data_IF_630675087681
#
_entry.id   IF_630675087681
#
_cell.length_a   1.000
_cell.length_b   1.000
_cell.length_c   1.000
_cell.angle_alpha   90.00
_cell.angle_beta   90.00
_cell.angle_gamma   90.00
#
_symmetry.space_group_name_H-M   'P 1'
#
loop_
_entity.id
_entity.type
_entity.pdbx_description
1 polymer ?
#
# COMPACT_ATOMS: atom_id res chain seq x y z
N UNK A 1 -6.09 9.66 -5.06
CA UNK A 1 -5.57 9.54 -3.86
C UNK A 1 -3.95 9.36 -4.39
N UNK A 2 -3.30 9.90 -3.30
CA UNK A 2 -1.41 9.62 -3.57
C UNK A 2 -0.64 8.65 -3.59
N UNK A 3 0.36 8.26 -4.53
CA UNK A 3 1.27 7.33 -3.87
C UNK A 3 1.57 6.78 -2.91
N UNK A 4 1.07 7.34 -1.40
CA UNK A 4 1.70 7.17 -0.47
C UNK A 4 0.53 7.21 0.17
N UNK A 5 -0.21 7.33 0.14
CA UNK A 5 -1.94 7.52 1.03
C UNK A 5 -2.08 5.98 1.48
N UNK A 6 -2.63 5.68 2.53
CA UNK A 6 -3.36 4.90 3.09
C UNK A 6 -5.03 4.43 2.41
N UNK A 7 -5.12 3.12 1.54
CA UNK A 7 -6.06 2.85 1.04
C UNK A 7 -7.36 2.84 1.91
N UNK A 8 -7.33 2.51 3.14
CA UNK A 8 -8.18 2.48 4.37
C UNK A 8 -8.57 3.91 4.27
N UNK A 9 -8.32 5.07 4.36
CA UNK A 9 -8.79 6.29 4.45
C UNK A 9 -9.75 6.65 3.32
N UNK A 10 -9.20 5.93 1.61
CA UNK A 10 -9.99 6.73 0.59
C UNK A 10 -11.27 5.60 1.03
N UNK A 11 -10.90 4.14 1.51
CA UNK A 11 -12.54 3.44 1.61
C UNK A 11 -13.29 4.03 2.62
N UNK A 12 -13.35 4.66 3.48
CA UNK A 12 -13.75 5.47 4.62
C UNK A 12 -14.31 6.66 3.87
N UNK A 13 -13.60 7.46 2.87
CA UNK A 13 -14.34 8.88 1.85
C UNK A 13 -15.25 8.14 0.84
N UNK A 14 -14.94 7.30 0.24
CA UNK A 14 -15.94 6.23 -0.44
C UNK A 14 -17.14 5.84 0.03
N UNK A 15 -17.15 5.33 1.37
CA UNK A 15 -18.52 4.59 2.26
C UNK A 15 -19.03 5.59 2.90
N UNK A 16 -18.61 6.85 3.40
CA UNK A 16 -19.49 8.34 3.46
C UNK A 16 -19.76 8.98 2.32
N UNK A 17 -19.08 8.85 0.76
CA UNK A 17 -19.93 9.34 -0.14
C UNK A 17 -20.78 8.52 -0.60
N UNK A 18 -20.91 7.27 0.09
CA UNK A 18 -22.01 6.34 -0.82
C UNK A 18 -23.32 6.42 0.26
N UNK A 19 -23.23 6.85 1.51
CA UNK A 19 -23.99 6.74 2.76
C UNK A 19 -25.20 8.50 2.36
N UNK A 20 -23.87 9.46 1.82
CA UNK A 20 -24.31 10.64 1.55
C UNK A 20 -25.14 10.82 0.25
N UNK A 21 -24.92 9.89 -1.21
CA UNK A 21 -25.78 10.28 -2.23
C UNK A 21 -27.11 9.02 -2.49
N UNK A 22 -26.93 8.17 -2.03
CA UNK A 22 -27.66 6.63 -1.71
C UNK A 22 -27.36 5.74 -2.87
N UNK A 23 -28.20 5.75 -3.32
CA UNK A 23 -27.77 4.02 -4.05
C UNK A 23 -27.37 3.94 -5.38
N UNK A 24 -26.12 4.16 -5.07
CA UNK A 24 -24.99 4.14 -6.16
C UNK A 24 -24.81 2.01 -6.40
N UNK A 25 -24.98 1.71 -7.82
CA UNK A 25 -25.05 0.17 -7.92
C UNK A 25 -23.46 -0.25 -7.87
N UNK A 26 -23.00 -1.52 -7.43
CA UNK A 26 -21.81 -2.24 -7.32
C UNK A 26 -20.78 -1.69 -8.11
N UNK A 27 -21.25 -1.68 -9.57
CA UNK A 27 -20.60 -1.45 -10.86
C UNK A 27 -19.99 -0.24 -10.83
N UNK A 28 -21.28 0.91 -10.57
CA UNK A 28 -20.51 1.93 -10.62
C UNK A 28 -19.49 2.43 -9.41
N UNK A 29 -19.63 1.73 -8.42
CA UNK A 29 -18.68 2.24 -7.33
C UNK A 29 -17.30 1.58 -7.48
N UNK A 30 -17.28 -0.04 -7.77
CA UNK A 30 -16.36 -0.55 -8.47
C UNK A 30 -15.31 0.62 -9.95
N UNK A 31 -16.01 0.88 -10.32
CA UNK A 31 -15.79 1.85 -11.39
C UNK A 31 -14.84 3.01 -10.17
N UNK A 32 -15.90 3.51 -10.00
CA UNK A 32 -15.43 5.10 -9.47
C UNK A 32 -14.28 4.72 -8.75
N UNK A 33 -13.89 3.60 -7.74
CA UNK A 33 -12.99 3.09 -7.07
C UNK A 33 -11.43 2.90 -7.39
N UNK A 34 -11.71 1.94 -8.85
CA UNK A 34 -10.89 2.03 -9.81
C UNK A 34 -10.48 2.99 -10.08
N UNK A 35 -10.86 4.21 -10.10
CA UNK A 35 -9.83 5.13 -10.89
C UNK A 35 -9.53 6.05 -10.06
N UNK A 36 -9.74 5.83 -8.89
CA UNK A 36 -8.90 6.65 -7.41
C UNK A 36 -7.94 6.25 -6.73
N UNK A 37 -7.70 4.89 -7.35
CA UNK A 37 -6.38 3.97 -6.61
C UNK A 37 -4.85 4.56 -7.86
N UNK A 38 -4.35 4.45 -7.10
CA UNK A 38 -2.71 4.55 -7.24
C UNK A 38 -2.46 3.91 -8.91
N UNK A 39 -1.61 4.21 -9.62
CA UNK A 39 -1.38 3.37 -10.69
C UNK A 39 -0.63 1.79 -10.64
N UNK A 40 -0.09 1.77 -8.96
CA UNK A 40 0.48 0.50 -8.98
C UNK A 40 -0.31 -0.55 -8.15
N UNK A 41 -1.43 0.03 -7.69
CA UNK A 41 -2.58 -0.81 -6.88
C UNK A 41 -3.03 -1.40 -8.26
N UNK A 42 -3.55 -0.71 -9.59
CA UNK A 42 -4.13 -1.18 -10.35
C UNK A 42 -3.42 -2.33 -11.05
N UNK A 43 -2.06 -2.29 -11.33
CA UNK A 43 -1.44 -2.97 -11.67
C UNK A 43 -1.50 -4.13 -10.58
N UNK A 44 -1.23 -4.35 -9.59
CA UNK A 44 -0.95 -5.38 -8.70
C UNK A 44 -2.53 -5.90 -9.12
N UNK A 45 -3.56 -5.67 -9.06
CA UNK A 45 -4.66 -6.08 -8.95
C UNK A 45 -4.88 -6.69 -10.48
N UNK A 46 -4.70 -6.11 -11.44
CA UNK A 46 -4.51 -6.39 -13.14
C UNK A 46 -4.16 -7.64 -13.04
N UNK A 47 -3.01 -8.35 -11.69
CA UNK A 47 -2.04 -9.42 -11.98
C UNK A 47 -2.55 -10.38 -10.97
N UNK A 48 -3.72 -9.91 -10.58
CA UNK A 48 -4.69 -10.79 -9.63
C UNK A 48 -5.45 -11.86 -10.48
N UNK A 49 -5.53 -12.96 -10.17
CA UNK A 49 -6.03 -14.34 -10.95
C UNK A 49 -7.72 -14.53 -11.09
N UNK A 50 -8.27 -13.28 -10.07
CA UNK A 50 -9.58 -13.41 -9.79
C UNK A 50 -10.62 -12.31 -9.95
N UNK A 51 -11.26 -12.94 -10.98
CA UNK A 51 -12.12 -11.66 -11.46
C UNK A 51 -12.79 -10.67 -10.52
N UNK A 52 -12.74 -10.03 -9.95
CA UNK A 52 -13.45 -8.53 -8.59
C UNK A 52 -14.08 -8.31 -9.52
N UNK A 53 -15.37 -8.70 -9.18
CA UNK A 53 -17.02 -8.82 -9.30
C UNK A 53 -17.60 -7.81 -8.60
N UNK A 54 -17.36 -8.10 -6.66
CA UNK A 54 -18.24 -7.56 -5.77
C UNK A 54 -17.25 -6.53 -5.35
N UNK A 55 -17.84 -5.50 -4.95
CA UNK A 55 -16.77 -4.07 -4.11
C UNK A 55 -16.31 -4.58 -3.12
N UNK A 56 -16.94 -5.29 -2.48
CA UNK A 56 -16.35 -5.64 -0.88
C UNK A 56 -15.18 -6.97 -1.12
N UNK A 57 -14.86 -7.43 -1.90
CA UNK A 57 -14.34 -8.47 -2.52
C UNK A 57 -12.88 -7.31 -2.88
N UNK A 58 -12.83 -6.09 -3.82
CA UNK A 58 -12.55 -5.13 -4.01
C UNK A 58 -11.78 -4.63 -3.55
N UNK A 59 -12.48 -4.34 -2.12
CA UNK A 59 -11.59 -3.18 -0.97
C UNK A 59 -10.73 -4.22 -0.42
N UNK A 60 -11.33 -5.45 -0.17
CA UNK A 60 -10.67 -6.34 0.96
C UNK A 60 -9.06 -6.63 0.35
N UNK A 61 -9.07 -6.93 -1.28
CA UNK A 61 -7.79 -7.24 -1.84
C UNK A 61 -6.87 -6.07 -1.87
N UNK A 62 -7.36 -4.92 -1.86
CA UNK A 62 -6.67 -3.51 -2.13
C UNK A 62 -6.02 -3.06 -0.70
N UNK A 63 -6.73 -3.60 0.49
CA UNK A 63 -6.70 -3.54 1.65
C UNK A 63 -5.23 -4.61 1.98
N UNK A 64 -4.82 -5.52 1.53
CA UNK A 64 -4.28 -6.58 1.36
C UNK A 64 -3.36 -6.22 0.75
N UNK A 65 -2.97 -5.82 -0.33
CA UNK A 65 -1.78 -5.50 -0.85
C UNK A 65 -1.48 -4.08 -0.76
N UNK A 66 -1.53 -3.17 0.05
CA UNK A 66 -1.50 -1.76 0.36
C UNK A 66 -0.88 -2.05 2.30
N UNK A 67 -0.97 -3.19 2.68
CA UNK A 67 -0.78 -3.77 4.11
C UNK A 67 0.83 -4.15 3.46
N UNK A 68 0.64 -5.28 3.15
CA UNK A 68 2.17 -6.47 2.27
C UNK A 68 3.07 -5.44 1.82
N UNK A 69 2.23 -4.11 1.09
CA UNK A 69 3.71 -2.99 0.70
C UNK A 69 4.25 -2.38 2.05
N UNK A 70 3.36 -1.34 2.99
CA UNK A 70 4.15 -1.01 4.07
C UNK A 70 4.42 -1.60 4.75
N UNK A 71 4.37 -3.32 5.05
CA UNK A 71 5.46 -3.85 5.79
C UNK A 71 6.52 -4.27 5.09
N UNK A 72 6.94 -4.49 3.47
CA UNK A 72 7.72 -4.61 2.69
C UNK A 72 8.56 -3.29 2.37
N UNK A 73 7.73 -2.10 2.84
CA UNK A 73 8.25 -0.65 2.78
C UNK A 73 9.36 -0.94 4.13
N UNK A 74 8.53 -0.71 5.06
CA UNK A 74 9.09 -0.83 6.59
C UNK A 74 10.56 -1.77 6.92
N UNK A 75 10.19 -2.93 6.14
CA UNK A 75 11.66 -3.73 6.25
C UNK A 75 12.86 -3.23 5.50
N UNK A 76 13.08 -2.54 3.99
CA UNK A 76 13.58 -1.97 3.66
C UNK A 76 14.25 -0.91 3.91
N UNK A 77 14.05 -0.08 4.92
CA UNK A 77 13.66 1.23 5.56
C UNK A 77 14.65 0.56 6.73
N UNK A 78 14.59 -0.59 7.24
CA UNK A 78 15.35 -0.96 8.57
C UNK A 78 16.65 -1.99 8.28
N UNK A 79 16.76 -2.35 6.71
CA UNK A 79 17.77 -2.88 5.90
C UNK A 79 19.12 -1.32 5.71
N UNK A 80 18.23 -0.28 5.74
CA UNK A 80 19.64 1.07 5.12
C UNK A 80 20.32 1.00 6.70
N UNK A 81 19.43 1.56 8.17
CA UNK A 81 19.77 1.70 8.97
C UNK A 81 21.07 0.68 9.08
N UNK A 82 20.65 -0.65 9.14
CA UNK A 82 21.73 -1.21 9.31
C UNK A 82 22.83 -1.42 8.57
N UNK A 83 22.98 -1.31 7.33
CA UNK A 83 24.12 -1.16 6.46
C UNK A 83 25.21 0.41 6.74
N UNK A 84 24.79 1.33 7.60
CA UNK A 84 25.70 2.10 7.42
C UNK A 84 26.44 2.06 9.33
N UNK A 85 25.93 0.93 9.80
CA UNK A 85 26.62 0.59 11.20
C UNK A 85 27.55 -0.52 11.02
N UNK A 86 27.90 -1.14 10.23
CA UNK A 86 28.90 -2.41 9.73
C UNK A 86 30.10 -1.49 9.27
N UNK A 87 30.43 0.03 9.09
CA UNK A 87 31.78 0.40 7.99
C UNK A 87 32.01 0.99 8.96
N UNK A 88 31.81 0.82 10.17
CA UNK A 88 33.15 1.95 11.11
C UNK A 88 33.50 1.34 12.28
N UNK A 89 34.19 -0.15 11.91
CA UNK A 89 34.72 -0.84 13.26
C UNK A 89 35.97 -1.71 12.47
N UNK A 90 36.44 -1.04 11.76
CA UNK A 90 37.87 -1.20 11.20
C UNK A 90 38.75 -0.39 10.86
N UNK A 91 39.27 0.07 12.15
CA UNK A 91 40.88 0.67 12.53
C UNK A 91 41.31 0.30 13.84
N UNK A 92 41.82 -0.67 14.42
CA UNK A 92 42.66 -1.50 15.35
C UNK A 92 43.96 -0.80 14.73
N UNK A 93 44.55 0.40 15.31
CA UNK A 93 45.85 0.78 15.50
C UNK A 93 46.62 0.52 16.66
N UNK A 94 47.23 -0.61 17.19
CA UNK A 94 48.10 -0.39 18.46
C UNK A 94 49.13 0.22 18.24
N UNK A 95 49.13 2.05 18.71
CA UNK A 95 50.55 2.46 19.28
C UNK A 95 51.10 1.88 20.87
N UNK A 96 52.53 1.46 20.40
CA UNK A 96 53.43 1.09 21.42
C UNK A 96 54.29 2.16 21.90
N UNK A 97 54.32 3.19 22.65
CA UNK A 97 55.53 3.16 23.08
C UNK A 97 55.66 3.71 24.89
#
# INVERSE_FOLDING_TARGET
MKEGGHVSLYIADLKSLVSRIGDWGDRALIHHFRKGLPSRILDQLASHPSRIDSLQYLIDVTLELDTRYHERQKEKSNHQEKKSEASKSSSSHPQNS
#
